data_IF_190583300165
#
_entry.id   IF_190583300165
#
_cell.length_a   1.000
_cell.length_b   1.000
_cell.length_c   1.000
_cell.angle_alpha   90.00
_cell.angle_beta   90.00
_cell.angle_gamma   90.00
#
_symmetry.space_group_name_H-M   'P 1'
#
loop_
_entity.id
_entity.type
_entity.pdbx_description
1 polymer ?
#
# COMPACT_ATOMS: atom_id res chain seq x y z
N UNK A 1 -2.87 0.97 1.15
CA UNK A 1 -3.55 0.54 -0.50
C UNK A 1 -4.96 -0.65 0.33
N UNK A 2 -5.59 -0.51 -0.44
CA UNK A 2 -6.84 -0.35 -0.18
C UNK A 2 -7.61 -1.62 -1.26
N UNK A 3 -7.73 -3.36 -0.69
CA UNK A 3 -7.96 -4.51 -1.42
C UNK A 3 -9.52 -4.69 -1.67
N UNK A 4 -10.19 -4.50 -2.71
CA UNK A 4 -11.55 -5.12 -3.43
C UNK A 4 -12.49 -3.62 -3.88
N UNK A 5 -13.62 -3.39 -3.41
CA UNK A 5 -14.24 -2.48 -3.67
C UNK A 5 -13.42 -1.12 -3.23
N UNK A 6 -13.54 0.19 -3.88
CA UNK A 6 -12.72 1.20 -3.33
C UNK A 6 -13.75 2.25 -2.53
N UNK A 7 -15.28 1.98 -3.19
CA UNK A 7 -16.55 2.71 -2.12
C UNK A 7 -16.50 2.01 -0.49
N UNK A 8 -16.50 0.65 -0.58
CA UNK A 8 -16.45 -0.02 0.48
C UNK A 8 -15.29 0.57 1.17
N UNK A 9 -14.18 0.42 0.88
CA UNK A 9 -13.04 1.30 1.74
C UNK A 9 -13.28 2.88 2.20
N UNK A 10 -13.62 3.39 1.38
CA UNK A 10 -14.04 5.02 1.61
C UNK A 10 -15.26 4.78 2.42
N UNK A 11 -16.16 4.14 2.56
CA UNK A 11 -17.34 4.07 3.59
C UNK A 11 -16.59 3.93 5.12
N UNK A 12 -16.06 2.90 5.25
CA UNK A 12 -15.40 2.66 6.60
C UNK A 12 -14.32 4.01 6.79
N UNK A 13 -14.31 4.64 5.83
CA UNK A 13 -12.76 5.76 6.54
C UNK A 13 -13.85 6.64 6.83
N UNK A 14 -15.28 7.05 6.36
CA UNK A 14 -15.76 8.22 6.71
C UNK A 14 -16.56 7.72 7.85
N UNK A 15 -16.91 6.44 8.44
CA UNK A 15 -17.75 6.55 9.50
C UNK A 15 -16.33 6.30 10.84
N UNK A 16 -15.29 6.62 10.29
CA UNK A 16 -14.49 6.74 11.40
C UNK A 16 -13.57 8.05 11.70
N UNK A 17 -14.51 9.19 11.30
CA UNK A 17 -14.41 10.24 11.52
C UNK A 17 -15.02 10.15 12.90
N UNK A 18 -15.80 9.45 13.58
CA UNK A 18 -16.30 9.35 14.81
C UNK A 18 -15.20 9.02 15.95
N UNK A 19 -14.09 8.24 15.58
CA UNK A 19 -12.88 7.51 16.43
C UNK A 19 -11.82 8.66 16.48
N UNK A 20 -11.76 10.10 16.82
CA UNK A 20 -10.47 11.51 16.34
C UNK A 20 -9.20 11.25 17.45
N UNK A 21 -9.84 10.68 18.71
CA UNK A 21 -9.09 10.49 19.92
C UNK A 21 -8.31 8.55 19.67
N UNK A 22 -7.27 8.58 20.20
CA UNK A 22 -6.68 7.44 20.03
C UNK A 22 -6.97 6.44 21.05
N UNK A 23 -7.15 6.95 22.18
CA UNK A 23 -7.88 6.00 22.95
C UNK A 23 -9.26 5.04 22.43
N UNK A 24 -9.99 5.85 21.81
CA UNK A 24 -11.48 5.32 21.82
C UNK A 24 -11.10 4.17 20.14
N UNK A 25 -10.15 4.70 19.35
CA UNK A 25 -9.38 3.45 18.59
C UNK A 25 -8.85 2.32 19.10
N UNK A 26 -8.37 2.51 20.00
CA UNK A 26 -7.60 0.99 21.07
C UNK A 26 -8.71 0.54 21.46
N UNK A 27 -9.94 1.22 21.89
CA UNK A 27 -10.82 0.46 22.83
C UNK A 27 -11.66 -0.87 21.66
N UNK A 28 -12.19 0.23 20.45
CA UNK A 28 -12.57 -0.83 19.66
C UNK A 28 -12.04 -1.02 18.29
N UNK A 29 -10.63 -1.41 18.98
CA UNK A 29 -9.53 -2.01 17.81
C UNK A 29 -9.67 -3.24 17.44
N UNK A 30 -10.36 -4.30 17.96
CA UNK A 30 -10.69 -5.61 17.75
C UNK A 30 -11.99 -5.83 16.77
N UNK A 31 -12.85 -4.56 16.80
CA UNK A 31 -14.06 -4.28 15.94
C UNK A 31 -13.61 -4.14 15.09
N UNK A 32 -13.05 -2.87 14.77
CA UNK A 32 -12.12 -2.20 13.44
C UNK A 32 -11.37 -3.14 12.57
N UNK A 33 -10.73 -4.19 13.52
CA UNK A 33 -9.84 -4.87 12.84
C UNK A 33 -10.26 -6.18 12.34
N UNK A 34 -11.78 -6.35 12.90
CA UNK A 34 -12.51 -7.10 11.79
C UNK A 34 -13.14 -6.79 10.93
N UNK A 35 -13.32 -5.39 11.24
CA UNK A 35 -14.09 -4.09 9.52
C UNK A 35 -13.56 -4.12 8.64
N UNK A 36 -12.11 -3.41 9.03
CA UNK A 36 -11.23 -2.91 7.87
C UNK A 36 -9.50 -3.81 7.67
N UNK A 37 -10.39 -5.17 7.47
CA UNK A 37 -9.75 -6.37 6.96
C UNK A 37 -8.47 -5.65 5.65
N UNK A 38 -9.09 -4.90 4.87
CA UNK A 38 -8.91 -4.75 3.42
C UNK A 38 -7.87 -3.75 3.03
N UNK A 39 -7.47 -2.84 4.05
CA UNK A 39 -6.60 -1.79 4.04
C UNK A 39 -5.19 -2.33 4.69
N UNK A 40 -4.06 -2.08 3.39
CA UNK A 40 -2.75 -2.63 3.48
C UNK A 40 -1.90 -1.53 3.92
N UNK A 41 -1.91 -1.11 5.04
CA UNK A 41 -0.73 -0.29 5.51
C UNK A 41 0.58 -1.38 6.16
N UNK A 42 1.57 -0.83 6.45
CA UNK A 42 3.25 -1.26 6.54
C UNK A 42 4.03 -0.50 7.08
N UNK A 43 3.90 0.22 8.25
CA UNK A 43 4.54 1.37 8.83
C UNK A 43 4.91 0.78 10.09
N UNK A 44 5.87 1.25 10.32
CA UNK A 44 6.67 0.90 11.73
C UNK A 44 5.57 1.42 12.68
N UNK A 45 5.46 1.13 14.11
CA UNK A 45 4.52 1.49 15.16
C UNK A 45 5.50 2.54 15.89
N UNK A 46 6.55 2.81 15.78
CA UNK A 46 6.74 4.53 16.32
C UNK A 46 7.00 5.35 14.60
N UNK A 47 6.74 6.89 15.54
CA UNK A 47 6.57 7.95 14.72
C UNK A 47 8.11 8.22 13.56
N UNK A 48 8.20 7.22 12.85
CA UNK A 48 8.92 6.78 11.79
C UNK A 48 10.11 5.95 10.98
N UNK A 49 9.99 5.84 10.23
CA UNK A 49 11.02 4.40 9.75
C UNK A 49 12.55 4.61 9.35
N UNK A 50 13.15 3.81 10.52
CA UNK A 50 14.73 4.15 10.65
C UNK A 50 15.27 3.38 9.85
N UNK A 51 16.31 4.10 9.67
CA UNK A 51 17.30 4.03 8.02
C UNK A 51 17.94 2.23 8.63
N UNK A 52 18.01 1.93 9.31
CA UNK A 52 19.23 0.46 10.13
C UNK A 52 17.99 -0.29 10.79
N UNK A 53 17.55 -1.29 11.26
CA UNK A 53 17.57 -2.16 12.03
C UNK A 53 16.18 -2.64 12.16
N UNK A 54 15.64 -3.62 12.47
CA UNK A 54 13.93 -4.20 12.31
C UNK A 54 13.15 -3.25 13.50
N UNK A 55 11.82 -3.13 12.61
CA UNK A 55 11.00 -2.12 14.11
C UNK A 55 9.78 -2.86 13.89
N UNK A 56 9.34 -2.84 14.81
CA UNK A 56 8.08 -3.96 15.28
C UNK A 56 6.74 -2.88 13.96
N UNK A 57 6.59 -3.65 13.94
CA UNK A 57 5.29 -3.41 12.76
C UNK A 57 4.40 -2.49 13.42
N UNK A 58 3.82 -1.13 13.33
CA UNK A 58 2.26 -0.95 13.49
C UNK A 58 1.41 -1.12 12.79
N UNK A 59 -0.07 -1.56 13.15
CA UNK A 59 -1.04 -1.70 12.55
C UNK A 59 -2.14 -0.67 12.71
N UNK A 60 -1.09 -0.10 11.48
CA UNK A 60 -2.80 0.99 10.91
C UNK A 60 -3.57 0.66 10.12
N UNK A 61 -4.80 0.85 10.61
CA UNK A 61 -6.20 0.56 9.83
C UNK A 61 -6.76 1.15 9.25
N UNK A 62 -6.35 2.33 8.85
CA UNK A 62 -7.05 3.58 8.17
C UNK A 62 -6.02 4.55 7.65
N UNK A 63 -6.53 4.77 6.13
CA UNK A 63 -5.84 5.54 5.04
C UNK A 63 -6.02 6.71 5.42
N UNK A 64 -6.55 7.84 6.61
CA UNK A 64 -6.03 8.71 7.15
C UNK A 64 -5.42 8.84 8.31
N UNK A 65 -5.09 8.06 9.01
CA UNK A 65 -3.88 7.83 9.93
C UNK A 65 -2.65 7.54 9.30
N UNK A 66 -2.31 6.88 8.20
CA UNK A 66 -1.06 6.78 7.36
C UNK A 66 -0.73 8.20 6.59
N UNK A 67 -1.96 8.84 6.19
CA UNK A 67 -2.33 10.39 5.56
C UNK A 67 -1.67 11.67 6.54
N UNK A 68 -1.83 11.30 7.98
CA UNK A 68 -1.68 12.09 9.07
C UNK A 68 -0.05 12.23 9.24
N UNK A 69 0.09 10.72 9.87
CA UNK A 69 1.42 10.45 9.49
C UNK A 69 2.80 11.15 8.67
N UNK A 70 2.20 11.06 6.95
CA UNK A 70 2.80 11.29 5.97
C UNK A 70 3.05 12.81 5.98
N UNK A 71 2.08 13.40 6.72
CA UNK A 71 1.36 14.85 6.51
C UNK A 71 1.10 15.60 5.23
N UNK A 72 0.93 14.89 3.77
CA UNK A 72 0.15 14.43 2.89
C UNK A 72 -0.82 13.66 2.68
N UNK A 73 -1.58 14.30 1.36
CA UNK A 73 -2.42 13.01 0.55
C UNK A 73 -1.76 12.49 -0.68
N UNK A 74 -2.13 11.04 -1.01
CA UNK A 74 -1.60 10.79 -1.61
C UNK A 74 -1.37 11.58 -3.15
N UNK A 75 -0.10 11.51 -3.84
CA UNK A 75 -0.02 12.60 -5.08
C UNK A 75 -0.64 11.91 -6.15
N UNK A 76 -0.72 10.36 -6.18
CA UNK A 76 -0.64 9.86 -7.12
C UNK A 76 -1.78 8.16 -6.42
N UNK A 77 -2.81 8.23 -7.46
CA UNK A 77 -3.75 6.58 -7.12
C UNK A 77 -3.70 6.36 -8.42
N UNK A 78 -3.68 5.13 -8.02
CA UNK A 78 -4.09 3.70 -8.78
C UNK A 78 -5.08 3.41 -8.69
N UNK A 79 -6.66 2.85 -9.66
CA UNK A 79 -7.49 2.07 -9.31
C UNK A 79 -7.35 1.43 -10.47
N UNK A 80 -6.69 -0.21 -9.41
CA UNK A 80 -6.51 -1.54 -10.31
C UNK A 80 -7.89 -2.69 -10.10
N UNK A 81 -7.97 -3.24 -11.61
CA UNK A 81 -8.82 -4.11 -11.38
C UNK A 81 -8.88 -5.40 -12.58
N UNK A 82 -9.56 -6.52 -12.46
CA UNK A 82 -9.21 -7.98 -13.17
C UNK A 82 -8.46 -8.33 -12.91
N UNK A 83 -8.00 -8.05 -11.16
CA UNK A 83 -7.09 -9.06 -10.29
C UNK A 83 -7.66 -10.24 -9.70
N UNK A 84 -7.32 -11.01 -8.86
CA UNK A 84 -8.08 -12.06 -8.14
C UNK A 84 -7.72 -11.56 -6.48
N UNK A 85 -9.03 -10.77 -6.45
CA UNK A 85 -8.86 -9.99 -4.79
C UNK A 85 -8.72 -11.00 -3.85
N UNK A 86 -9.51 -12.01 -4.34
CA UNK A 86 -9.55 -13.47 -3.35
C UNK A 86 -7.85 -14.10 -2.71
N UNK A 87 -7.39 -13.95 -3.55
CA UNK A 87 -5.65 -14.29 -3.30
C UNK A 87 -4.82 -12.70 -2.83
N UNK A 88 -5.49 -12.00 -3.35
CA UNK A 88 -4.57 -10.75 -2.88
C UNK A 88 -5.08 -10.62 -0.72
N UNK A 89 -6.26 -10.61 -0.82
CA UNK A 89 -7.16 -10.82 0.61
C UNK A 89 -6.28 -11.83 1.38
N UNK A 90 -6.45 -13.28 1.16
CA UNK A 90 -5.52 -14.01 2.12
C UNK A 90 -3.79 -14.01 1.85
N UNK A 91 -3.22 -13.43 0.56
CA UNK A 91 -1.94 -12.83 1.15
C UNK A 91 -1.22 -11.94 2.17
N UNK A 92 -2.46 -10.63 2.22
CA UNK A 92 -2.54 -9.75 3.06
C UNK A 92 -2.50 -10.17 4.92
N UNK A 93 -4.00 -11.24 4.81
CA UNK A 93 -3.87 -11.70 5.87
C UNK A 93 -3.04 -12.58 6.22
N UNK A 94 -2.47 -13.34 5.53
CA UNK A 94 -0.87 -13.89 5.93
C UNK A 94 -0.02 -13.45 6.72
N UNK A 95 0.54 -12.23 5.93
CA UNK A 95 1.13 -10.90 6.21
C UNK A 95 1.13 -10.53 7.67
N UNK A 96 -0.20 -10.22 7.43
CA UNK A 96 -0.52 -9.18 8.65
C UNK A 96 -0.59 -10.19 9.79
N UNK A 97 -0.84 -11.33 10.29
CA UNK A 97 -1.17 -12.33 11.47
C UNK A 97 0.33 -12.92 11.82
N UNK A 98 1.24 -12.31 10.42
CA UNK A 98 2.59 -13.14 11.28
C UNK A 98 3.22 -12.67 12.72
N UNK A 99 3.89 -13.41 13.31
CA UNK A 99 4.07 -13.75 14.56
C UNK A 99 5.58 -13.29 14.46
N UNK A 100 5.93 -11.82 15.30
CA UNK A 100 7.49 -11.43 15.37
C UNK A 100 7.32 -10.31 13.86
N UNK A 101 6.05 -10.01 13.06
CA UNK A 101 6.23 -9.17 12.07
C UNK A 101 7.03 -7.94 12.44
N UNK A 102 8.08 -7.53 11.13
CA UNK A 102 8.83 -6.38 11.50
C UNK A 102 8.96 -5.58 10.04
N UNK A 103 9.14 -4.44 10.58
CA UNK A 103 9.19 -3.87 9.33
C UNK A 103 10.85 -3.19 9.09
N UNK A 104 11.58 -3.19 7.61
CA UNK A 104 12.88 -3.02 7.66
C UNK A 104 13.20 -2.14 5.96
N UNK A 105 13.48 -1.29 6.52
CA UNK A 105 13.21 -0.02 5.06
C UNK A 105 13.68 -0.58 4.04
N UNK A 106 14.97 -1.04 3.54
CA UNK A 106 15.11 -1.87 2.97
C UNK A 106 14.73 -3.06 1.98
N UNK A 107 14.47 -3.80 2.45
CA UNK A 107 13.75 -5.17 2.27
C UNK A 107 12.71 -5.47 2.99
N UNK A 108 11.92 -5.05 3.62
CA UNK A 108 10.57 -5.66 4.23
C UNK A 108 9.41 -3.84 4.53
N UNK A 109 9.83 -2.87 3.07
CA UNK A 109 8.96 -1.64 3.06
C UNK A 109 7.49 -2.01 2.92
N UNK A 110 6.72 -0.77 3.31
CA UNK A 110 5.30 -0.65 2.22
C UNK A 110 5.68 -1.29 0.58
N UNK A 111 6.18 -0.92 -0.25
CA UNK A 111 6.04 -0.95 -1.35
C UNK A 111 6.54 -2.49 -1.56
N UNK A 112 7.26 -3.56 -0.90
CA UNK A 112 7.55 -4.94 -1.06
C UNK A 112 6.38 -5.70 -0.37
N UNK A 113 5.52 -5.09 0.45
CA UNK A 113 4.13 -5.39 0.87
C UNK A 113 3.19 -5.67 -0.12
N UNK A 114 3.25 -4.34 -0.82
CA UNK A 114 2.42 -4.28 -1.72
C UNK A 114 2.50 -5.11 -3.39
N UNK A 115 3.74 -5.22 -3.43
CA UNK A 115 4.62 -5.76 -4.64
C UNK A 115 3.95 -7.34 -4.55
N UNK A 116 4.12 -8.17 -3.11
CA UNK A 116 3.71 -9.46 -2.53
C UNK A 116 2.14 -9.94 -2.99
N UNK A 117 1.39 -8.84 -2.43
CA UNK A 117 0.08 -8.69 -2.82
C UNK A 117 -0.50 -8.69 -4.13
N UNK A 118 -0.54 -7.76 -4.85
CA UNK A 118 -0.40 -7.60 -6.55
C UNK A 118 0.38 -8.95 -6.90
N UNK A 119 1.56 -9.36 -6.60
CA UNK A 119 1.92 -10.87 -7.65
C UNK A 119 0.90 -11.87 -6.95
N UNK A 120 0.24 -11.87 -5.65
CA UNK A 120 -0.65 -13.27 -5.19
C UNK A 120 -2.09 -12.94 -6.53
N UNK A 121 -2.45 -11.91 -6.50
CA UNK A 121 -3.65 -11.17 -7.35
C UNK A 121 -3.51 -11.70 -8.85
N UNK A 122 -2.17 -12.29 -9.17
CA UNK A 122 -1.80 -12.32 -10.62
C UNK A 122 -1.24 -11.17 -11.37
N UNK A 123 -1.04 -9.92 -11.35
CA UNK A 123 -0.40 -8.51 -11.51
C UNK A 123 0.66 -8.83 -12.65
N UNK A 124 1.47 -9.68 -11.82
CA UNK A 124 2.40 -9.66 -13.02
C UNK A 124 2.30 -10.49 -14.59
N UNK A 125 1.50 -11.44 -14.30
CA UNK A 125 0.73 -12.33 -15.78
C UNK A 125 0.50 -10.97 -16.71
N UNK A 126 0.36 -9.94 -16.27
CA UNK A 126 -0.10 -9.01 -17.23
C UNK A 126 1.11 -8.25 -17.65
N UNK A 127 1.88 -8.41 -17.51
CA UNK A 127 3.04 -7.45 -17.98
C UNK A 127 3.84 -8.20 -18.86
N UNK A 128 4.95 -7.63 -19.42
CA UNK A 128 5.63 -8.39 -20.29
C UNK A 128 6.69 -9.21 -19.72
N UNK A 129 7.00 -10.27 -20.50
CA UNK A 129 8.21 -11.03 -19.95
C UNK A 129 9.07 -10.73 -19.01
N UNK A 130 10.17 -10.19 -19.36
CA UNK A 130 10.99 -9.21 -19.06
C UNK A 130 10.58 -8.81 -17.81
N UNK A 131 9.68 -7.96 -17.72
CA UNK A 131 9.18 -6.92 -16.48
C UNK A 131 9.11 -8.36 -15.78
N UNK A 132 7.97 -9.07 -16.13
CA UNK A 132 7.74 -10.06 -14.67
C UNK A 132 8.76 -10.79 -14.49
N UNK A 133 9.65 -11.10 -14.83
CA UNK A 133 11.00 -11.67 -14.65
C UNK A 133 11.63 -10.76 -13.51
N UNK A 134 12.13 -9.89 -13.79
CA UNK A 134 12.67 -8.09 -12.93
C UNK A 134 11.53 -8.46 -11.33
N UNK A 135 10.49 -7.76 -11.51
CA UNK A 135 9.48 -7.57 -10.89
C UNK A 135 9.72 -8.78 -9.94
N UNK A 136 9.92 -10.43 -10.40
CA UNK A 136 9.74 -11.72 -9.79
C UNK A 136 10.54 -11.34 -8.69
N UNK A 137 11.85 -10.85 -8.81
CA UNK A 137 13.16 -11.30 -8.26
C UNK A 137 13.26 -10.63 -6.52
N UNK A 138 12.11 -9.55 -6.42
CA UNK A 138 11.84 -8.97 -5.14
C UNK A 138 12.84 -8.22 -3.91
N UNK A 139 14.05 -8.19 -4.51
CA UNK A 139 15.23 -7.53 -3.77
C UNK A 139 15.39 -6.51 -3.05
N UNK A 140 14.69 -5.44 -3.97
CA UNK A 140 14.46 -3.96 -3.75
C UNK A 140 13.74 -3.41 -4.12
N UNK A 141 12.44 -3.12 -3.80
CA UNK A 141 11.41 -2.54 -4.17
C UNK A 141 10.86 -1.21 -3.95
N UNK A 142 10.94 -0.33 -4.57
CA UNK A 142 10.29 1.04 -4.43
C UNK A 142 8.84 1.61 -4.43
N UNK A 143 8.44 3.24 -4.36
CA UNK A 143 7.51 3.03 -5.12
C UNK A 143 7.12 3.41 -6.25
N UNK A 144 8.50 4.11 -6.99
CA UNK A 144 8.91 3.82 -8.41
C UNK A 144 8.25 2.83 -9.19
N UNK A 145 8.88 1.65 -8.35
CA UNK A 145 8.33 0.18 -9.06
C UNK A 145 6.93 -0.25 -9.02
N UNK A 146 6.29 -0.25 -8.19
CA UNK A 146 4.94 -0.23 -7.75
C UNK A 146 4.67 0.79 -8.66
N UNK A 147 4.63 1.75 -9.42
CA UNK A 147 3.97 2.53 -10.28
C UNK A 147 4.54 2.37 -11.54
N UNK A 148 5.67 1.96 -11.91
CA UNK A 148 5.71 1.30 -13.27
C UNK A 148 5.04 -0.08 -13.63
N UNK A 149 4.47 -0.99 -12.38
CA UNK A 149 3.57 -2.38 -12.30
C UNK A 149 2.40 -1.84 -12.54
N UNK A 150 1.67 -0.67 -12.22
CA UNK A 150 0.52 -0.66 -11.85
C UNK A 150 0.27 0.47 -14.02
N UNK A 151 1.40 0.98 -14.20
CA UNK A 151 1.46 1.56 -15.60
C UNK A 151 1.38 0.24 -16.47
N UNK A 152 1.84 -0.62 -16.49
CA UNK A 152 1.75 -1.58 -17.50
C UNK A 152 0.01 -1.86 -17.06
N UNK A 153 -0.08 -2.53 -15.94
CA UNK A 153 -1.46 -2.80 -15.81
C UNK A 153 -2.76 -1.96 -16.86
N UNK A 154 -2.36 -0.34 -16.55
CA UNK A 154 -3.17 0.84 -17.24
C UNK A 154 -2.77 0.41 -18.60
N UNK A 155 -1.80 0.18 -18.99
CA UNK A 155 -1.72 0.08 -20.91
C UNK A 155 -2.11 -1.43 -21.07
N UNK A 156 -2.58 -2.19 -20.10
CA UNK A 156 -3.40 -3.45 -20.75
C UNK A 156 -4.76 -3.00 -20.19
N UNK A 157 -5.34 -1.83 -19.78
CA UNK A 157 -6.87 -1.05 -19.39
C UNK A 157 -7.08 -2.07 -18.10
N UNK A 158 -6.56 -2.87 -17.46
CA UNK A 158 -6.58 -3.80 -15.82
C UNK A 158 -6.51 -2.33 -14.70
N UNK A 159 -5.34 -0.75 -15.53
CA UNK A 159 -5.95 0.37 -13.98
C UNK A 159 -6.10 1.17 -14.67
N UNK A 160 -6.44 2.62 -13.90
CA UNK A 160 -6.80 3.70 -13.95
C UNK A 160 -5.94 4.42 -13.21
N UNK A 161 -4.85 5.72 -13.72
CA UNK A 161 -4.70 6.39 -13.36
C UNK A 161 -4.86 7.80 -13.09
N UNK A 162 -5.05 7.88 -11.14
CA UNK A 162 -5.44 9.66 -11.23
C UNK A 162 -4.67 10.15 -10.33
N UNK A 163 -4.09 11.73 -10.78
CA UNK A 163 -3.47 12.06 -10.12
C UNK A 163 -4.21 13.38 -9.20
N UNK A 164 -3.92 13.75 -7.99
CA UNK A 164 -4.04 14.71 -7.10
C UNK A 164 -3.68 16.34 -7.27
N UNK A 165 -4.67 17.22 -7.64
CA UNK A 165 -4.32 18.54 -7.81
C UNK A 165 -2.80 19.18 -7.24
N UNK A 166 -2.79 18.72 -5.79
CA UNK A 166 -1.64 19.04 -4.93
C UNK A 166 -0.31 18.14 -5.54
N UNK A 167 -0.33 17.52 -6.62
CA UNK A 167 0.61 16.87 -6.64
C UNK A 167 1.85 17.86 -7.43
N UNK A 168 3.27 17.82 -6.42
CA UNK A 168 4.59 18.34 -7.47
C UNK A 168 4.31 18.61 -8.57
N UNK A 169 4.40 19.80 -9.48
CA UNK A 169 4.99 19.76 -10.62
C UNK A 169 6.64 18.75 -11.11
N UNK A 170 6.49 18.14 -12.02
CA UNK A 170 8.06 17.21 -12.30
C UNK A 170 9.10 18.80 -12.73
N UNK A 171 9.54 19.25 -12.02
CA UNK A 171 10.79 20.57 -12.20
C UNK A 171 11.37 19.14 -13.13
N UNK A 172 11.74 19.31 -14.42
CA UNK A 172 12.86 19.20 -15.27
C UNK A 172 13.89 19.90 -15.27
N UNK A 173 14.81 19.23 -13.90
CA UNK A 173 16.20 19.65 -13.88
C UNK A 173 17.14 19.24 -15.15
N UNK A 174 17.10 20.13 -16.85
CA UNK A 174 17.92 20.08 -17.64
C UNK A 174 19.20 20.34 -17.05
N UNK A 175 19.64 19.24 -17.19
CA UNK A 175 21.20 18.98 -16.95
C UNK A 175 21.86 18.58 -15.70
N UNK A 176 22.16 17.05 -16.43
CA UNK A 176 23.52 16.29 -15.81
C UNK A 176 23.89 15.28 -17.02
N UNK A 177 24.02 15.61 -17.99
CA UNK A 177 25.08 14.94 -19.04
C UNK A 177 25.62 14.24 -18.88
#
# INVERSE_FOLDING_TARGET
>A
MYIGDPNIGKNIERNYSKYENREARQADREAIEHFNTNYVSWWPEESGAQLLGKQPQGRNLFLESDISDEGSPPHLVYTVSGLDVANMRAEWFKIRNKTNAHFVFFRKNCSTIVLRILKAGGALNNLPTAKHLWFSNNLYVTPKNIAQICNELRNANLAVKTRNSHCPEKEFIFGLR
#
